data_IF_161593756294
#
_entry.id   IF_161593756294
#
_cell.length_a   1.000
_cell.length_b   1.000
_cell.length_c   1.000
_cell.angle_alpha   90.00
_cell.angle_beta   90.00
_cell.angle_gamma   90.00
#
_symmetry.space_group_name_H-M   'P 1'
#
loop_
_entity.id
_entity.type
_entity.pdbx_description
1 polymer ?
2 non-polymer ?
#
# COMPACT_ATOMS: atom_id res chain seq x y z
N UNK A 2 2.66 27.70 4.38
CA UNK A 2 1.36 27.11 4.69
C UNK A 2 0.98 26.00 3.69
N UNK A 3 0.60 24.87 4.24
CA UNK A 3 0.50 23.65 3.48
C UNK A 3 -0.79 22.92 3.84
N UNK A 4 -1.53 22.48 2.81
CA UNK A 4 -2.81 21.82 3.00
C UNK A 4 -2.79 20.46 2.34
N UNK A 5 -3.01 19.42 3.13
CA UNK A 5 -3.02 18.04 2.63
C UNK A 5 -4.43 17.53 2.49
N UNK A 6 -4.83 17.19 1.28
CA UNK A 6 -6.21 16.76 1.06
C UNK A 6 -6.16 15.25 0.91
N UNK A 7 -6.92 14.54 1.74
CA UNK A 7 -6.97 13.08 1.66
C UNK A 7 -8.36 12.51 1.93
N UNK A 8 -8.62 11.31 1.42
CA UNK A 8 -9.93 10.70 1.59
C UNK A 8 -9.94 9.19 1.81
N UNK A 9 -8.78 8.56 1.80
CA UNK A 9 -8.70 7.12 2.01
C UNK A 9 -7.57 6.71 2.93
N UNK A 10 -7.59 5.45 3.37
CA UNK A 10 -6.52 4.94 4.22
C UNK A 10 -5.21 4.66 3.48
N UNK A 11 -5.29 4.12 2.25
CA UNK A 11 -3.99 3.95 1.60
C UNK A 11 -3.32 5.31 1.42
N UNK A 12 -4.15 6.33 1.23
CA UNK A 12 -3.69 7.73 1.19
C UNK A 12 -3.05 8.17 2.50
N UNK A 13 -3.76 7.96 3.61
CA UNK A 13 -3.25 8.34 4.92
C UNK A 13 -1.89 7.70 5.17
N UNK A 14 -1.79 6.39 4.94
CA UNK A 14 -0.51 5.69 5.06
C UNK A 14 0.60 6.32 4.21
N UNK A 15 0.40 6.44 2.91
CA UNK A 15 1.48 6.96 2.07
C UNK A 15 1.84 8.41 2.43
N UNK A 16 0.94 9.10 3.13
CA UNK A 16 1.16 10.50 3.47
C UNK A 16 1.72 10.68 4.87
N UNK A 17 1.58 9.67 5.71
CA UNK A 17 2.10 9.73 7.07
C UNK A 17 3.60 10.08 7.16
N UNK A 18 4.41 9.62 6.20
CA UNK A 18 5.79 10.12 6.34
C UNK A 18 5.93 11.60 6.04
N UNK A 19 5.00 12.13 5.25
CA UNK A 19 5.02 13.55 4.93
C UNK A 19 4.53 14.33 6.18
N UNK A 20 3.54 13.77 6.84
CA UNK A 20 3.02 14.34 8.06
C UNK A 20 4.04 14.31 9.19
N UNK A 21 4.77 13.22 9.30
CA UNK A 21 5.74 13.08 10.37
C UNK A 21 6.94 13.99 10.18
N UNK A 22 7.33 14.19 8.94
CA UNK A 22 8.39 15.15 8.65
C UNK A 22 7.90 16.55 9.01
N UNK A 23 6.66 16.86 8.61
CA UNK A 23 6.08 18.17 8.86
C UNK A 23 6.09 18.61 10.33
N UNK A 24 5.94 17.66 11.25
CA UNK A 24 6.00 17.93 12.68
C UNK A 24 7.40 18.30 13.15
N UNK A 25 8.40 18.07 12.30
CA UNK A 25 9.78 18.45 12.59
C UNK A 25 10.24 19.56 11.64
N UNK A 26 9.32 20.47 11.32
CA UNK A 26 9.60 21.68 10.55
C UNK A 26 8.73 22.77 11.13
N UNK A 27 9.03 24.02 10.80
CA UNK A 27 8.21 25.13 11.29
C UNK A 27 7.07 25.53 10.35
N UNK A 28 6.94 24.80 9.24
CA UNK A 28 5.82 24.95 8.31
C UNK A 28 4.45 24.81 9.01
N UNK A 29 3.53 25.71 8.65
CA UNK A 29 2.17 25.72 9.17
C UNK A 29 1.35 24.86 8.23
N UNK A 30 0.74 23.80 8.74
CA UNK A 30 0.11 22.84 7.85
C UNK A 30 -1.16 22.25 8.47
N UNK A 31 -1.99 21.67 7.63
CA UNK A 31 -3.25 21.07 8.10
C UNK A 31 -3.73 19.98 7.14
N UNK A 32 -4.71 19.20 7.58
CA UNK A 32 -5.28 18.14 6.78
C UNK A 32 -6.77 18.36 6.55
N UNK A 33 -7.20 18.21 5.29
CA UNK A 33 -8.61 18.12 4.96
C UNK A 33 -8.91 16.67 4.65
N UNK A 34 -9.67 16.03 5.54
CA UNK A 34 -10.09 14.63 5.36
C UNK A 34 -11.51 14.58 4.77
N UNK A 35 -11.75 13.73 3.78
CA UNK A 35 -13.08 13.58 3.22
C UNK A 35 -13.59 12.18 3.53
N UNK A 36 -14.91 12.01 3.57
CA UNK A 36 -15.52 10.72 3.81
C UNK A 36 -16.55 10.37 2.74
N UNK A 42 -16.97 5.04 8.63
CA UNK A 42 -16.31 5.45 9.87
C UNK A 42 -15.68 6.81 9.67
N UNK A 44 -12.63 8.46 10.42
CA UNK A 44 -11.37 7.71 10.58
C UNK A 44 -10.46 8.02 11.76
N UNK A 45 -11.02 8.59 12.82
CA UNK A 45 -10.25 9.04 13.98
C UNK A 45 -9.32 7.92 14.50
N UNK A 46 -9.92 6.78 14.81
CA UNK A 46 -9.19 5.65 15.39
C UNK A 46 -7.93 5.28 14.59
N UNK A 47 -8.05 5.35 13.27
CA UNK A 47 -6.94 5.00 12.38
C UNK A 47 -5.82 6.00 12.51
N UNK A 48 -6.18 7.28 12.46
CA UNK A 48 -5.21 8.35 12.63
C UNK A 48 -4.48 8.18 13.96
N UNK A 49 -5.17 7.61 14.94
CA UNK A 49 -4.54 7.43 16.24
C UNK A 49 -3.65 6.18 16.35
N UNK A 50 -4.03 5.08 15.73
CA UNK A 50 -3.15 3.91 15.65
C UNK A 50 -1.79 4.27 15.05
N UNK A 51 -1.76 5.25 14.15
CA UNK A 51 -0.53 5.62 13.46
C UNK A 51 0.16 6.81 14.10
N UNK A 52 -0.25 7.14 15.32
CA UNK A 52 0.32 8.27 16.08
C UNK A 52 0.23 9.57 15.30
N UNK A 53 -0.88 9.73 14.57
CA UNK A 53 -1.06 10.89 13.69
C UNK A 53 -2.07 11.89 14.26
N UNK A 54 -1.75 13.18 14.16
CA UNK A 54 -2.65 14.18 14.73
C UNK A 54 -3.96 14.16 13.97
N UNK A 55 -5.08 14.41 14.64
CA UNK A 55 -6.37 14.40 13.94
C UNK A 55 -6.44 15.51 12.91
N UNK A 56 -7.07 15.23 11.77
CA UNK A 56 -7.35 16.25 10.75
C UNK A 56 -8.17 17.40 11.31
N UNK A 57 -7.65 18.61 11.19
CA UNK A 57 -8.38 19.83 11.52
C UNK A 57 -9.79 19.87 10.92
N UNK A 58 -9.88 19.56 9.63
CA UNK A 58 -11.15 19.54 8.87
C UNK A 58 -11.60 18.16 8.42
N UNK A 59 -12.73 17.70 8.94
CA UNK A 59 -13.39 16.56 8.34
C UNK A 59 -14.62 17.02 7.57
N UNK A 60 -14.67 16.65 6.30
CA UNK A 60 -15.81 16.99 5.45
C UNK A 60 -16.53 15.71 5.10
N UNK A 61 -17.76 15.57 5.54
CA UNK A 61 -18.59 14.48 5.07
C UNK A 61 -19.11 14.86 3.70
N UNK A 62 -18.74 14.07 2.70
CA UNK A 62 -19.23 14.31 1.36
C UNK A 62 -20.53 13.53 1.21
N UNK A 63 -20.70 12.57 2.12
CA UNK A 63 -21.83 11.66 2.09
C UNK A 63 -21.70 10.84 0.83
N UNK A 64 -22.69 10.00 0.56
CA UNK A 64 -22.72 9.34 -0.73
C UNK A 64 -23.72 10.06 -1.63
N UNK A 65 -23.74 9.64 -2.89
CA UNK A 65 -24.50 10.29 -3.94
C UNK A 65 -23.72 9.95 -5.19
N UNK A 66 -24.09 10.53 -6.32
CA UNK A 66 -23.45 10.20 -7.59
C UNK A 66 -22.01 10.68 -7.75
N UNK A 67 -21.26 10.04 -8.64
CA UNK A 67 -19.90 10.48 -9.01
C UNK A 67 -19.79 12.00 -9.19
N UNK A 68 -20.64 12.52 -10.07
CA UNK A 68 -20.84 13.93 -10.26
C UNK A 68 -21.06 14.71 -8.98
N UNK A 69 -22.05 14.32 -8.16
CA UNK A 69 -22.27 15.07 -6.92
C UNK A 69 -21.18 14.88 -5.89
N UNK A 70 -20.48 13.75 -5.92
CA UNK A 70 -19.42 13.56 -4.96
C UNK A 70 -18.37 14.60 -5.26
N UNK A 71 -17.92 14.59 -6.51
CA UNK A 71 -16.93 15.56 -6.97
C UNK A 71 -17.35 17.01 -6.79
N UNK A 72 -18.60 17.32 -7.08
CA UNK A 72 -19.12 18.66 -6.91
C UNK A 72 -19.18 19.12 -5.47
N UNK A 73 -19.73 18.29 -4.59
CA UNK A 73 -19.79 18.64 -3.17
C UNK A 73 -18.38 18.86 -2.61
N UNK A 75 -15.72 19.83 -4.41
CA UNK A 75 -15.29 21.09 -5.04
C UNK A 75 -15.77 22.30 -4.22
N UNK A 76 -17.05 22.33 -3.91
CA UNK A 76 -17.62 23.38 -3.07
C UNK A 76 -16.98 23.46 -1.66
N UNK A 77 -16.95 22.32 -0.95
CA UNK A 77 -16.49 22.29 0.45
C UNK A 77 -14.99 22.55 0.64
N UNK A 78 -14.19 21.78 -0.11
CA UNK A 78 -12.76 22.02 -0.18
C UNK A 78 -12.49 23.46 -0.54
N UNK A 79 -13.30 24.02 -1.43
CA UNK A 79 -13.14 25.45 -1.74
C UNK A 79 -13.37 26.38 -0.55
N UNK A 80 -14.39 26.10 0.26
CA UNK A 80 -14.63 26.95 1.42
C UNK A 80 -13.44 26.90 2.38
N UNK A 81 -12.91 25.69 2.58
CA UNK A 81 -11.70 25.60 3.39
C UNK A 81 -10.51 26.36 2.77
N UNK A 82 -10.20 26.14 1.50
CA UNK A 82 -8.99 26.76 0.96
C UNK A 82 -9.11 28.28 0.86
N UNK A 83 -10.34 28.77 0.74
CA UNK A 83 -10.56 30.21 0.83
C UNK A 83 -10.25 30.70 2.22
N UNK A 84 -10.76 30.00 3.24
CA UNK A 84 -10.39 30.34 4.63
C UNK A 84 -8.87 30.20 4.96
N UNK A 85 -8.27 29.06 4.63
CA UNK A 85 -6.89 28.74 5.03
C UNK A 85 -5.80 29.40 4.19
N UNK A 86 -6.10 29.64 2.93
CA UNK A 86 -5.15 30.26 2.01
C UNK A 86 -3.72 29.72 2.10
N UNK A 87 -3.53 28.43 1.78
CA UNK A 87 -2.16 27.90 1.80
C UNK A 87 -1.38 28.23 0.53
N UNK A 88 -0.11 27.85 0.51
CA UNK A 88 0.76 28.05 -0.64
C UNK A 88 0.82 26.78 -1.45
N UNK A 89 0.83 25.63 -0.77
CA UNK A 89 0.80 24.36 -1.47
C UNK A 89 -0.35 23.48 -0.99
N UNK A 90 -0.99 22.81 -1.95
CA UNK A 90 -1.90 21.73 -1.65
C UNK A 90 -1.26 20.42 -2.06
N UNK A 91 -1.12 19.52 -1.11
CA UNK A 91 -0.53 18.23 -1.37
C UNK A 91 -1.58 17.12 -1.36
N UNK A 92 -1.56 16.28 -2.40
CA UNK A 92 -2.46 15.14 -2.54
C UNK A 92 -1.66 13.89 -2.88
N UNK A 93 -2.11 12.72 -2.46
CA UNK A 93 -1.49 11.49 -2.95
C UNK A 93 -2.54 10.58 -3.54
N UNK A 94 -2.23 9.95 -4.67
CA UNK A 94 -3.10 8.94 -5.21
C UNK A 94 -4.02 9.46 -6.28
N UNK A 95 -5.16 8.77 -6.43
CA UNK A 95 -5.99 9.00 -7.58
C UNK A 95 -7.49 8.79 -7.35
N UNK A 96 -7.99 9.13 -6.16
CA UNK A 96 -9.42 9.06 -5.91
C UNK A 96 -10.10 10.32 -6.40
N UNK A 97 -11.40 10.41 -6.24
CA UNK A 97 -12.14 11.60 -6.62
C UNK A 97 -11.76 12.80 -5.73
N UNK A 98 -11.44 12.53 -4.47
CA UNK A 98 -10.94 13.56 -3.56
C UNK A 98 -9.70 14.24 -4.12
N UNK A 99 -8.72 13.45 -4.53
CA UNK A 99 -7.48 13.96 -5.07
C UNK A 99 -7.70 14.92 -6.24
N UNK A 100 -8.53 14.51 -7.20
CA UNK A 100 -8.80 15.35 -8.37
C UNK A 100 -9.58 16.57 -7.98
N UNK A 101 -10.56 16.41 -7.10
CA UNK A 101 -11.34 17.55 -6.62
C UNK A 101 -10.45 18.61 -5.96
N UNK A 102 -9.69 18.21 -4.95
CA UNK A 102 -8.74 19.08 -4.29
C UNK A 102 -7.78 19.75 -5.26
N UNK A 103 -7.23 18.98 -6.19
CA UNK A 103 -6.27 19.53 -7.14
C UNK A 103 -6.94 20.56 -8.04
N UNK A 104 -8.16 20.28 -8.47
CA UNK A 104 -8.97 21.18 -9.28
C UNK A 104 -9.26 22.50 -8.58
N UNK A 105 -9.89 22.45 -7.40
CA UNK A 105 -10.02 23.65 -6.56
C UNK A 105 -8.71 24.45 -6.37
N UNK A 106 -7.65 23.77 -5.95
CA UNK A 106 -6.44 24.51 -5.68
C UNK A 106 -5.99 25.22 -6.95
N UNK A 107 -6.06 24.50 -8.06
CA UNK A 107 -5.64 25.04 -9.34
C UNK A 107 -6.47 26.26 -9.72
N UNK A 108 -7.75 26.25 -9.41
CA UNK A 108 -8.57 27.40 -9.79
C UNK A 108 -8.39 28.58 -8.83
N UNK A 109 -7.98 28.29 -7.59
CA UNK A 109 -7.65 29.34 -6.62
C UNK A 109 -6.20 29.81 -6.78
N UNK A 110 -5.54 29.31 -7.82
CA UNK A 110 -4.18 29.70 -8.18
C UNK A 110 -3.15 29.22 -7.17
N UNK A 111 -3.51 28.19 -6.40
CA UNK A 111 -2.62 27.53 -5.44
C UNK A 111 -1.79 26.42 -6.12
N UNK A 112 -0.49 26.42 -5.91
CA UNK A 112 0.39 25.34 -6.36
C UNK A 112 -0.03 24.01 -5.75
N UNK A 113 -0.02 22.98 -6.58
CA UNK A 113 -0.41 21.62 -6.17
C UNK A 113 0.78 20.67 -6.27
N UNK A 114 0.94 19.80 -5.28
CA UNK A 114 1.95 18.75 -5.34
C UNK A 114 1.35 17.34 -5.37
N UNK A 115 1.77 16.52 -6.32
CA UNK A 115 1.26 15.15 -6.40
C UNK A 115 2.30 14.18 -5.92
N UNK A 116 1.97 13.47 -4.84
CA UNK A 116 2.85 12.50 -4.22
C UNK A 116 2.67 11.15 -4.88
N UNK A 117 3.78 10.55 -5.32
CA UNK A 117 3.79 9.29 -6.08
C UNK A 117 3.18 9.53 -7.46
N UNK A 118 3.75 10.49 -8.19
CA UNK A 118 3.26 10.88 -9.52
C UNK A 118 3.92 10.10 -10.66
N UNK A 119 3.18 9.91 -11.74
CA UNK A 119 3.76 9.30 -12.92
C UNK A 119 3.39 7.86 -13.22
N UNK A 120 2.83 7.13 -12.25
CA UNK A 120 2.27 5.80 -12.53
C UNK A 120 1.17 5.81 -13.61
N UNK A 121 1.19 4.81 -14.48
CA UNK A 121 0.21 4.69 -15.57
C UNK A 121 -0.15 3.23 -15.79
N UNK A 122 -1.43 2.95 -16.00
CA UNK A 122 -1.85 1.64 -16.45
C UNK A 122 -2.09 1.66 -17.96
N UNK A 123 -2.04 2.87 -18.53
CA UNK A 123 -2.33 3.13 -19.94
C UNK A 123 -3.69 2.55 -20.40
N UNK A 124 -4.56 2.30 -19.42
CA UNK A 124 -5.95 1.88 -19.62
C UNK A 124 -6.86 3.04 -19.24
N UNK A 125 -7.06 3.97 -20.18
CA UNK A 125 -7.83 5.18 -19.92
C UNK A 125 -9.33 4.89 -19.88
N UNK A 126 -9.69 3.78 -19.25
CA UNK A 126 -11.10 3.41 -19.02
C UNK A 126 -11.48 3.50 -17.55
N UNK A 128 -11.65 5.06 -14.16
CA UNK A 128 -11.73 6.51 -13.89
C UNK A 128 -10.49 6.99 -13.15
N UNK A 129 -9.85 6.07 -12.45
CA UNK A 129 -8.65 6.34 -11.69
C UNK A 129 -7.42 6.70 -12.55
N UNK A 130 -7.25 6.04 -13.70
CA UNK A 130 -6.19 6.46 -14.62
C UNK A 130 -6.35 7.92 -15.07
N UNK A 131 -7.59 8.29 -15.40
CA UNK A 131 -7.92 9.64 -15.78
C UNK A 131 -7.55 10.58 -14.66
N UNK A 132 -8.07 10.28 -13.45
CA UNK A 132 -7.73 11.02 -12.24
C UNK A 132 -6.23 11.30 -12.11
N UNK A 133 -5.45 10.23 -12.21
CA UNK A 133 -4.01 10.32 -12.26
C UNK A 133 -3.52 11.33 -13.31
N UNK A 134 -4.03 11.21 -14.54
CA UNK A 134 -3.54 12.05 -15.63
C UNK A 134 -3.88 13.53 -15.42
N UNK A 135 -5.14 13.81 -15.08
CA UNK A 135 -5.58 15.17 -14.83
C UNK A 135 -4.79 15.80 -13.70
N UNK A 136 -4.79 15.12 -12.55
CA UNK A 136 -4.06 15.58 -11.36
C UNK A 136 -2.58 15.88 -11.68
N UNK A 137 -1.90 14.97 -12.38
CA UNK A 137 -0.54 15.24 -12.80
C UNK A 137 -0.42 16.49 -13.66
N UNK A 138 -1.33 16.65 -14.63
CA UNK A 138 -1.28 17.83 -15.49
C UNK A 138 -1.72 19.14 -14.84
N UNK A 139 -2.29 19.10 -13.65
CA UNK A 139 -2.54 20.38 -12.98
C UNK A 139 -1.59 20.69 -11.85
N UNK A 140 -0.48 19.94 -11.80
CA UNK A 140 0.40 19.92 -10.63
C UNK A 140 1.67 20.73 -10.87
N UNK A 141 2.16 21.37 -9.81
CA UNK A 141 3.34 22.23 -9.89
C UNK A 141 4.53 21.42 -9.49
N UNK A 142 4.33 20.60 -8.46
CA UNK A 142 5.37 19.66 -8.01
C UNK A 142 4.94 18.21 -8.27
N UNK A 143 5.72 17.51 -9.09
CA UNK A 143 5.45 16.11 -9.35
C UNK A 143 6.49 15.23 -8.72
N UNK A 144 6.16 14.66 -7.56
CA UNK A 144 7.09 13.79 -6.83
C UNK A 144 6.99 12.37 -7.33
N UNK A 145 7.74 12.09 -8.38
CA UNK A 145 7.73 10.80 -9.06
C UNK A 145 8.62 9.84 -8.31
N UNK A 146 8.17 8.58 -8.14
CA UNK A 146 8.92 7.58 -7.35
C UNK A 146 10.17 7.03 -8.04
N UNK A 147 10.10 6.89 -9.36
CA UNK A 147 11.15 6.23 -10.13
C UNK A 147 11.47 7.05 -11.36
N UNK A 148 12.63 6.79 -11.97
CA UNK A 148 12.95 7.39 -13.26
C UNK A 148 11.91 7.07 -14.33
N UNK A 149 11.49 5.80 -14.40
CA UNK A 149 10.46 5.37 -15.32
C UNK A 149 9.22 6.27 -15.23
N UNK A 150 8.82 6.56 -13.99
CA UNK A 150 7.70 7.46 -13.70
C UNK A 150 7.92 8.85 -14.31
N UNK A 151 9.14 9.35 -14.12
CA UNK A 151 9.55 10.62 -14.67
C UNK A 151 9.44 10.62 -16.19
N UNK A 152 9.87 9.53 -16.82
CA UNK A 152 9.77 9.40 -18.27
C UNK A 152 8.33 9.40 -18.77
N UNK A 153 7.43 8.80 -17.98
CA UNK A 153 6.01 8.90 -18.27
C UNK A 153 5.53 10.34 -18.28
N UNK A 154 5.82 11.03 -17.18
CA UNK A 154 5.41 12.42 -17.02
C UNK A 154 6.00 13.24 -18.13
N UNK A 155 7.16 12.81 -18.59
CA UNK A 155 7.90 13.48 -19.67
C UNK A 155 7.32 13.26 -21.08
N UNK A 156 6.90 12.04 -21.38
CA UNK A 156 6.23 11.82 -22.67
C UNK A 156 4.90 12.57 -22.74
N UNK A 157 4.47 13.13 -21.62
CA UNK A 157 3.24 13.90 -21.58
C UNK A 157 3.50 15.39 -21.54
N UNK A 158 4.66 15.79 -22.02
CA UNK A 158 4.97 17.19 -22.17
C UNK A 158 5.07 17.92 -20.85
N UNK A 159 5.13 17.21 -19.74
CA UNK A 159 5.22 17.88 -18.45
C UNK A 159 6.64 18.39 -18.21
N UNK A 160 6.76 19.69 -17.95
CA UNK A 160 8.04 20.36 -17.80
C UNK A 160 8.99 19.67 -16.82
N UNK A 161 10.17 19.28 -17.29
CA UNK A 161 11.16 18.54 -16.51
C UNK A 161 11.49 19.13 -15.14
N UNK A 162 11.45 20.45 -15.01
CA UNK A 162 11.78 21.07 -13.71
C UNK A 162 10.67 20.97 -12.67
N UNK A 163 9.52 20.47 -13.09
CA UNK A 163 8.43 20.20 -12.16
C UNK A 163 8.54 18.79 -11.57
N UNK A 164 9.37 17.95 -12.20
CA UNK A 164 9.51 16.56 -11.79
C UNK A 164 10.64 16.29 -10.81
N UNK A 165 10.32 15.61 -9.72
CA UNK A 165 11.31 15.28 -8.70
C UNK A 165 11.23 13.80 -8.36
N UNK A 166 12.23 13.05 -8.81
CA UNK A 166 12.34 11.64 -8.45
C UNK A 166 12.86 11.49 -7.02
N UNK A 167 12.02 11.02 -6.12
CA UNK A 167 12.30 11.07 -4.67
C UNK A 167 11.93 9.76 -4.00
N UNK A 168 11.66 8.75 -4.82
CA UNK A 168 11.29 7.43 -4.34
C UNK A 168 9.90 7.41 -3.81
N UNK A 169 9.45 6.25 -3.33
CA UNK A 169 8.10 6.11 -2.82
C UNK A 169 8.04 6.23 -1.31
N UNK A 170 7.01 6.90 -0.82
CA UNK A 170 6.85 7.12 0.61
C UNK A 170 6.26 5.89 1.27
N UNK A 171 5.90 4.88 0.46
CA UNK A 171 5.43 3.62 1.02
C UNK A 171 6.54 2.92 1.79
N UNK A 172 7.79 3.19 1.44
CA UNK A 172 8.91 2.63 2.18
C UNK A 172 9.00 3.24 3.57
N UNK A 173 9.14 4.57 3.62
CA UNK A 173 9.10 5.34 4.86
C UNK A 173 7.94 4.82 5.66
N UNK A 174 6.75 4.84 5.06
CA UNK A 174 5.50 4.53 5.75
C UNK A 174 5.51 3.14 6.36
N UNK A 175 5.95 2.16 5.59
CA UNK A 175 5.89 0.78 6.04
C UNK A 175 6.88 0.56 7.19
N UNK A 176 8.06 1.13 7.06
CA UNK A 176 9.05 1.12 8.14
C UNK A 176 8.56 1.77 9.45
N UNK A 177 8.20 3.04 9.38
CA UNK A 177 7.63 3.78 10.50
C UNK A 177 6.43 3.09 11.13
N UNK A 178 5.43 2.75 10.34
CA UNK A 178 4.24 2.09 10.87
C UNK A 178 4.56 0.75 11.51
N UNK A 179 5.59 0.07 11.02
CA UNK A 179 6.04 -1.18 11.65
C UNK A 179 6.53 -0.88 13.07
N UNK A 180 7.43 0.11 13.18
CA UNK A 180 7.95 0.50 14.49
C UNK A 180 6.79 0.85 15.42
N UNK A 181 5.80 1.57 14.90
CA UNK A 181 4.61 1.92 15.68
C UNK A 181 3.82 0.68 16.11
N UNK A 182 3.69 -0.30 15.23
CA UNK A 182 2.96 -1.55 15.53
C UNK A 182 3.68 -2.37 16.60
N UNK A 183 4.99 -2.20 16.66
CA UNK A 183 5.76 -2.96 17.61
C UNK A 183 5.48 -2.47 19.03
N UNK A 184 5.31 -1.16 19.18
CA UNK A 184 5.13 -0.58 20.51
C UNK A 184 3.67 -0.59 20.96
N UNK A 185 2.84 -1.41 20.32
CA UNK A 185 1.41 -1.41 20.60
C UNK A 185 0.98 -2.70 21.30
N UNK A 186 0.95 -2.66 22.64
CA UNK A 186 0.69 -3.85 23.44
C UNK A 186 -0.67 -4.49 23.16
N UNK A 187 -1.61 -3.72 22.65
CA UNK A 187 -2.91 -4.25 22.26
C UNK A 187 -2.79 -5.20 21.07
N UNK A 188 -1.84 -4.90 20.18
CA UNK A 188 -1.62 -5.72 18.98
C UNK A 188 -0.47 -6.70 19.16
N UNK A 189 0.46 -6.38 20.06
CA UNK A 189 1.52 -7.30 20.42
C UNK A 189 0.85 -8.45 21.19
N UNK A 190 -0.22 -8.11 21.90
CA UNK A 190 -1.10 -9.10 22.52
C UNK A 190 -1.53 -10.08 21.47
N UNK A 191 -2.18 -9.59 20.43
CA UNK A 191 -2.68 -10.45 19.37
C UNK A 191 -1.58 -11.24 18.67
N UNK A 192 -0.49 -10.57 18.31
CA UNK A 192 0.62 -11.23 17.62
C UNK A 192 1.09 -12.42 18.43
N UNK A 193 1.42 -12.19 19.70
CA UNK A 193 1.89 -13.28 20.55
C UNK A 193 0.85 -14.38 20.76
N UNK A 194 -0.41 -14.07 20.50
CA UNK A 194 -1.50 -15.02 20.69
C UNK A 194 -1.82 -15.81 19.43
N UNK A 195 -0.91 -15.80 18.46
CA UNK A 195 -1.07 -16.60 17.26
C UNK A 195 0.24 -17.28 16.91
N UNK A 196 1.33 -16.53 17.03
CA UNK A 196 2.64 -17.09 16.72
C UNK A 196 3.17 -17.95 17.85
N UNK A 197 3.55 -19.17 17.50
CA UNK A 197 4.07 -20.14 18.45
C UNK A 197 5.58 -20.26 18.27
N UNK A 198 5.99 -20.75 17.11
CA UNK A 198 7.39 -20.98 16.82
C UNK A 198 8.05 -19.73 16.26
N UNK A 199 9.34 -19.55 16.55
CA UNK A 199 10.12 -18.44 16.00
C UNK A 199 10.22 -18.51 14.48
N UNK A 200 9.59 -19.52 13.88
CA UNK A 200 9.60 -19.68 12.43
C UNK A 200 8.21 -19.97 11.91
N UNK A 201 7.76 -19.13 11.00
CA UNK A 201 6.49 -19.36 10.30
C UNK A 201 6.55 -18.75 8.90
N UNK A 202 5.74 -19.30 8.01
CA UNK A 202 5.51 -18.67 6.72
C UNK A 202 4.15 -18.00 6.83
N UNK A 203 4.03 -16.76 6.37
CA UNK A 203 2.73 -16.10 6.30
C UNK A 203 2.14 -16.19 4.90
N UNK A 204 0.93 -16.72 4.79
CA UNK A 204 0.28 -16.96 3.51
C UNK A 204 -1.02 -16.15 3.34
N UNK A 205 -1.11 -15.43 2.23
CA UNK A 205 -2.35 -14.74 1.87
C UNK A 205 -2.74 -15.15 0.47
N UNK A 206 -4.05 -15.30 0.25
CA UNK A 206 -4.57 -15.81 -1.01
C UNK A 206 -5.94 -15.19 -1.21
N UNK A 207 -6.14 -14.49 -2.31
CA UNK A 207 -7.40 -13.76 -2.46
C UNK A 207 -7.86 -13.51 -3.90
N UNK A 208 -6.92 -13.36 -4.83
CA UNK A 208 -7.26 -13.11 -6.23
C UNK A 208 -8.35 -14.04 -6.77
N UNK A 209 -9.27 -13.50 -7.56
CA UNK A 209 -10.34 -14.28 -8.16
C UNK A 209 -9.77 -15.41 -9.03
N UNK A 210 -8.78 -15.07 -9.85
CA UNK A 210 -8.12 -16.05 -10.71
C UNK A 210 -7.62 -17.29 -9.96
N UNK A 211 -7.63 -17.24 -8.63
CA UNK A 211 -7.14 -18.35 -7.81
C UNK A 211 -8.21 -19.05 -7.00
N UNK A 212 -9.10 -18.26 -6.40
CA UNK A 212 -10.10 -18.79 -5.48
C UNK A 212 -11.38 -19.26 -6.18
N UNK A 213 -11.71 -18.64 -7.31
CA UNK A 213 -12.88 -19.04 -8.10
C UNK A 213 -12.61 -20.35 -8.81
N UNK A 214 -11.42 -20.43 -9.40
CA UNK A 214 -10.95 -21.59 -10.13
C UNK A 214 -10.62 -22.78 -9.21
N UNK A 215 -11.55 -23.73 -9.11
CA UNK A 215 -11.40 -24.92 -8.27
C UNK A 215 -10.08 -25.65 -8.48
N UNK A 216 -9.61 -25.63 -9.73
CA UNK A 216 -8.36 -26.28 -10.11
C UNK A 216 -7.17 -25.64 -9.42
N UNK A 217 -6.90 -24.38 -9.76
CA UNK A 217 -5.77 -23.65 -9.19
C UNK A 217 -5.83 -23.65 -7.67
N UNK A 218 -7.02 -23.53 -7.11
CA UNK A 218 -7.16 -23.54 -5.65
C UNK A 218 -6.74 -24.87 -5.04
N UNK A 219 -7.30 -25.97 -5.56
CA UNK A 219 -6.88 -27.31 -5.12
C UNK A 219 -5.36 -27.44 -5.20
N UNK A 220 -4.82 -27.15 -6.39
CA UNK A 220 -3.38 -27.15 -6.65
C UNK A 220 -2.57 -26.47 -5.56
N UNK A 221 -2.81 -25.17 -5.40
CA UNK A 221 -2.17 -24.36 -4.38
C UNK A 221 -2.26 -24.92 -2.96
N UNK A 222 -3.46 -25.29 -2.52
CA UNK A 222 -3.60 -25.91 -1.20
C UNK A 222 -2.65 -27.10 -1.03
N UNK A 223 -2.65 -27.99 -2.03
CA UNK A 223 -1.79 -29.16 -1.94
C UNK A 223 -0.31 -28.75 -1.96
N UNK A 224 0.01 -27.71 -2.72
CA UNK A 224 1.35 -27.13 -2.74
C UNK A 224 1.80 -26.77 -1.33
N UNK A 225 0.92 -26.06 -0.62
CA UNK A 225 1.18 -25.68 0.77
C UNK A 225 1.47 -26.91 1.60
N UNK A 226 0.65 -27.95 1.42
CA UNK A 226 0.88 -29.22 2.11
C UNK A 226 2.27 -29.84 1.86
N UNK A 227 2.65 -29.93 0.59
CA UNK A 227 3.98 -30.42 0.24
C UNK A 227 5.07 -29.62 0.95
N UNK A 228 4.94 -28.29 0.90
CA UNK A 228 5.85 -27.38 1.60
C UNK A 228 5.91 -27.72 3.09
N UNK A 229 4.75 -27.96 3.69
CA UNK A 229 4.71 -28.27 5.12
C UNK A 229 5.44 -29.57 5.44
N UNK A 230 4.96 -30.68 4.88
CA UNK A 230 5.60 -31.98 5.11
C UNK A 230 7.10 -32.00 4.81
N UNK A 231 7.55 -31.18 3.85
CA UNK A 231 8.99 -31.03 3.66
C UNK A 231 9.67 -30.25 4.79
N UNK A 232 9.27 -29.00 4.99
CA UNK A 232 10.05 -28.12 5.87
C UNK A 232 9.58 -28.14 7.33
N UNK A 233 8.46 -28.81 7.59
CA UNK A 233 7.87 -28.90 8.94
C UNK A 233 7.85 -27.52 9.60
N UNK A 234 7.01 -26.65 9.02
CA UNK A 234 7.01 -25.23 9.32
C UNK A 234 5.57 -24.76 9.42
N UNK A 235 5.28 -23.97 10.46
CA UNK A 235 3.93 -23.43 10.63
C UNK A 235 3.58 -22.42 9.54
N UNK A 236 2.35 -22.49 9.04
CA UNK A 236 1.84 -21.51 8.09
C UNK A 236 0.68 -20.74 8.73
N UNK A 237 0.80 -19.41 8.79
CA UNK A 237 -0.31 -18.59 9.28
C UNK A 237 -1.13 -18.06 8.11
N UNK A 238 -2.46 -18.17 8.25
CA UNK A 238 -3.35 -17.89 7.14
C UNK A 238 -4.47 -16.95 7.56
N UNK A 239 -4.32 -15.66 7.25
CA UNK A 239 -5.43 -14.72 7.38
C UNK A 239 -6.36 -14.95 6.19
N UNK A 240 -7.64 -15.11 6.50
CA UNK A 240 -8.58 -15.59 5.52
C UNK A 240 -9.84 -14.71 5.47
N UNK A 241 -9.98 -13.98 4.38
CA UNK A 241 -11.17 -13.15 4.16
C UNK A 241 -12.38 -14.04 3.91
N UNK A 242 -13.60 -13.50 4.08
CA UNK A 242 -14.82 -14.31 3.94
C UNK A 242 -14.92 -15.04 2.60
N UNK A 243 -14.60 -14.34 1.52
CA UNK A 243 -14.69 -14.90 0.18
C UNK A 243 -13.91 -16.20 0.00
N UNK A 244 -12.68 -16.21 0.50
CA UNK A 244 -11.85 -17.40 0.39
C UNK A 244 -12.47 -18.59 1.12
N UNK A 245 -12.81 -18.41 2.40
CA UNK A 245 -13.44 -19.49 3.19
C UNK A 245 -14.71 -20.01 2.51
N UNK A 246 -15.47 -19.11 1.89
CA UNK A 246 -16.56 -19.50 1.00
C UNK A 246 -16.06 -20.49 -0.07
N UNK A 247 -15.11 -20.05 -0.89
CA UNK A 247 -14.60 -20.86 -1.99
C UNK A 247 -13.86 -22.14 -1.55
N UNK A 248 -13.55 -22.26 -0.26
CA UNK A 248 -12.83 -23.42 0.25
C UNK A 248 -13.76 -24.47 0.85
N UNK A 249 -14.78 -24.02 1.58
CA UNK A 249 -15.80 -24.96 2.04
C UNK A 249 -16.58 -25.45 0.83
N UNK A 250 -16.71 -24.58 -0.17
CA UNK A 250 -17.37 -24.93 -1.43
C UNK A 250 -16.64 -26.05 -2.19
N UNK A 251 -15.34 -25.88 -2.40
CA UNK A 251 -14.55 -26.82 -3.19
C UNK A 251 -13.99 -27.99 -2.39
N UNK A 252 -14.54 -28.21 -1.19
CA UNK A 252 -14.20 -29.35 -0.34
C UNK A 252 -12.74 -29.38 0.12
N UNK A 253 -12.15 -28.20 0.22
CA UNK A 253 -10.74 -28.07 0.59
C UNK A 253 -10.55 -27.58 2.03
N UNK A 254 -11.49 -26.76 2.49
CA UNK A 254 -11.40 -26.12 3.80
C UNK A 254 -11.15 -27.13 4.93
N UNK A 255 -11.85 -28.25 4.89
CA UNK A 255 -11.74 -29.21 5.98
C UNK A 255 -10.32 -29.76 6.07
N UNK A 256 -9.70 -29.99 4.91
CA UNK A 256 -8.33 -30.48 4.84
C UNK A 256 -7.37 -29.49 5.54
N UNK A 257 -7.67 -28.21 5.41
CA UNK A 257 -6.88 -27.15 6.04
C UNK A 257 -7.09 -27.06 7.55
N UNK A 258 -8.33 -27.15 7.99
CA UNK A 258 -8.59 -27.21 9.42
C UNK A 258 -7.86 -28.41 10.03
N UNK A 259 -7.78 -29.50 9.25
CA UNK A 259 -7.13 -30.73 9.68
C UNK A 259 -5.66 -30.51 10.05
N UNK A 260 -4.87 -30.19 9.03
CA UNK A 260 -3.43 -30.01 9.19
C UNK A 260 -3.07 -29.16 10.39
N UNK A 261 -2.52 -29.80 11.41
CA UNK A 261 -2.20 -29.11 12.66
C UNK A 261 -0.99 -28.18 12.56
N UNK A 262 -0.31 -28.19 11.41
CA UNK A 262 0.84 -27.29 11.21
C UNK A 262 0.39 -25.95 10.63
N UNK A 263 -0.83 -25.95 10.08
CA UNK A 263 -1.47 -24.74 9.58
C UNK A 263 -2.28 -24.05 10.68
N UNK A 264 -2.04 -22.75 10.86
CA UNK A 264 -2.77 -21.93 11.83
C UNK A 264 -3.65 -20.88 11.10
N UNK A 265 -4.96 -21.00 11.23
CA UNK A 265 -5.90 -20.12 10.52
C UNK A 265 -6.47 -18.99 11.39
N UNK A 266 -6.56 -17.78 10.83
CA UNK A 266 -7.07 -16.64 11.58
C UNK A 266 -8.09 -15.82 10.80
N UNK A 267 -8.98 -15.17 11.55
CA UNK A 267 -9.87 -14.16 11.00
C UNK A 267 -9.01 -12.99 10.50
N UNK A 268 -9.47 -12.29 9.44
CA UNK A 268 -8.71 -11.15 8.90
C UNK A 268 -8.35 -10.13 9.99
N UNK A 269 -7.21 -9.46 9.86
CA UNK A 269 -6.76 -8.50 10.87
C UNK A 269 -6.38 -7.13 10.32
N UNK A 270 -6.03 -6.24 11.25
CA UNK A 270 -5.87 -4.83 10.94
C UNK A 270 -4.53 -4.48 10.35
N UNK A 271 -4.38 -3.20 9.98
CA UNK A 271 -3.17 -2.72 9.33
C UNK A 271 -1.87 -3.13 10.05
N UNK A 272 -1.78 -2.74 11.32
CA UNK A 272 -0.58 -2.93 12.13
C UNK A 272 -0.34 -4.36 12.60
N UNK A 273 -1.42 -5.09 12.90
CA UNK A 273 -1.31 -6.49 13.27
C UNK A 273 -0.66 -7.20 12.12
N UNK A 274 -1.17 -6.93 10.93
CA UNK A 274 -0.71 -7.61 9.73
C UNK A 274 0.70 -7.20 9.33
N UNK A 275 1.05 -5.96 9.66
CA UNK A 275 2.43 -5.50 9.51
C UNK A 275 3.38 -6.29 10.40
N UNK A 277 2.77 -9.43 11.53
CA UNK A 277 2.83 -10.74 10.90
C UNK A 277 3.77 -10.76 9.70
N UNK A 278 3.83 -9.68 8.94
CA UNK A 278 4.72 -9.67 7.79
C UNK A 278 6.19 -9.58 8.21
N UNK A 279 6.54 -8.62 9.07
CA UNK A 279 7.95 -8.41 9.45
C UNK A 279 8.59 -9.67 10.01
N UNK A 280 7.86 -10.35 10.88
CA UNK A 280 8.42 -11.51 11.59
C UNK A 280 8.21 -12.89 10.93
N UNK A 281 7.79 -12.90 9.67
CA UNK A 281 7.72 -14.13 8.89
C UNK A 281 9.10 -14.49 8.36
N UNK A 282 9.26 -15.76 7.98
CA UNK A 282 10.52 -16.26 7.47
C UNK A 282 10.48 -16.16 5.96
N UNK A 283 9.30 -16.39 5.41
CA UNK A 283 9.01 -16.06 4.02
C UNK A 283 7.52 -15.86 3.94
N UNK A 284 7.09 -15.17 2.89
CA UNK A 284 5.70 -14.79 2.72
C UNK A 284 5.22 -15.34 1.39
N UNK A 285 4.00 -15.85 1.35
CA UNK A 285 3.40 -16.48 0.16
C UNK A 285 2.08 -15.81 -0.15
N UNK A 286 1.99 -15.18 -1.31
CA UNK A 286 0.85 -14.30 -1.56
C UNK A 286 0.49 -14.19 -3.04
N UNK A 287 -0.73 -13.70 -3.30
CA UNK A 287 -1.12 -13.26 -4.65
C UNK A 287 -1.29 -11.74 -4.76
N UNK A 288 -1.31 -11.06 -3.61
CA UNK A 288 -1.47 -9.60 -3.56
C UNK A 288 -0.22 -8.79 -3.93
N UNK A 289 -0.37 -7.81 -4.83
CA UNK A 289 0.73 -6.92 -5.18
C UNK A 289 1.19 -6.04 -4.03
N UNK A 290 0.22 -5.65 -3.20
CA UNK A 290 0.49 -4.91 -1.99
C UNK A 290 1.43 -5.63 -1.06
N UNK A 291 1.07 -6.86 -0.72
CA UNK A 291 1.89 -7.69 0.16
C UNK A 291 3.29 -7.99 -0.41
N UNK A 292 3.37 -8.15 -1.73
CA UNK A 292 4.66 -8.30 -2.38
C UNK A 292 5.52 -7.09 -2.06
N UNK A 293 4.91 -5.91 -2.23
CA UNK A 293 5.57 -4.62 -2.00
C UNK A 293 6.08 -4.53 -0.56
N UNK A 294 5.17 -4.76 0.37
CA UNK A 294 5.51 -4.64 1.78
C UNK A 294 6.61 -5.61 2.18
N UNK A 295 6.54 -6.85 1.70
CA UNK A 295 7.55 -7.84 2.04
C UNK A 295 8.90 -7.40 1.51
N UNK A 296 8.92 -6.91 0.28
CA UNK A 296 10.16 -6.46 -0.29
C UNK A 296 10.79 -5.33 0.51
N UNK A 297 9.93 -4.43 0.99
CA UNK A 297 10.37 -3.31 1.80
C UNK A 297 10.89 -3.78 3.16
N UNK A 298 10.20 -4.79 3.71
CA UNK A 298 10.49 -5.33 5.05
C UNK A 298 11.63 -6.33 5.08
N UNK A 299 12.28 -6.52 3.93
CA UNK A 299 13.35 -7.50 3.76
C UNK A 299 12.94 -8.94 4.08
N UNK A 300 11.70 -9.31 3.78
CA UNK A 300 11.22 -10.68 3.91
C UNK A 300 11.06 -11.31 2.52
N UNK A 301 11.68 -12.48 2.31
CA UNK A 301 11.59 -13.18 1.03
C UNK A 301 10.13 -13.40 0.64
N UNK A 302 9.85 -13.32 -0.66
CA UNK A 302 8.49 -13.41 -1.12
C UNK A 302 8.30 -14.40 -2.29
N UNK A 303 7.30 -15.24 -2.13
CA UNK A 303 6.86 -16.15 -3.19
C UNK A 303 5.42 -15.83 -3.60
N UNK A 304 5.26 -15.60 -4.90
CA UNK A 304 4.00 -15.14 -5.47
C UNK A 304 3.28 -16.22 -6.30
N UNK A 305 2.09 -16.58 -5.85
CA UNK A 305 1.25 -17.58 -6.49
C UNK A 305 0.44 -17.03 -7.69
N UNK A 306 1.12 -16.32 -8.59
CA UNK A 306 0.55 -15.86 -9.85
C UNK A 306 1.64 -16.04 -10.88
N UNK A 307 1.30 -15.83 -12.15
CA UNK A 307 2.29 -16.01 -13.20
C UNK A 307 2.72 -14.66 -13.74
N UNK A 308 1.87 -13.68 -13.49
CA UNK A 308 2.20 -12.29 -13.75
C UNK A 308 2.05 -11.46 -12.46
N UNK A 309 2.80 -10.38 -12.34
CA UNK A 309 2.78 -9.60 -11.11
C UNK A 309 2.56 -8.12 -11.39
N UNK A 310 1.72 -7.48 -10.57
CA UNK A 310 1.51 -6.04 -10.69
C UNK A 310 2.62 -5.24 -9.97
N UNK A 311 3.61 -5.94 -9.42
CA UNK A 311 4.83 -5.27 -8.92
C UNK A 311 6.08 -6.06 -9.32
N UNK A 312 6.34 -6.18 -10.63
CA UNK A 312 7.44 -6.99 -11.15
C UNK A 312 8.84 -6.60 -10.69
N UNK A 313 9.02 -5.36 -10.25
CA UNK A 313 10.32 -4.88 -9.79
C UNK A 313 10.85 -5.71 -8.59
N UNK A 314 9.93 -6.25 -7.80
CA UNK A 314 10.30 -7.12 -6.69
C UNK A 314 10.97 -8.40 -7.18
N UNK A 315 10.54 -8.89 -8.34
CA UNK A 315 11.22 -10.03 -8.95
C UNK A 315 12.57 -9.60 -9.51
N UNK A 316 12.65 -8.37 -10.02
CA UNK A 316 13.89 -7.90 -10.62
C UNK A 316 15.04 -7.76 -9.61
N UNK A 317 14.74 -7.36 -8.38
CA UNK A 317 15.79 -7.18 -7.38
C UNK A 317 16.16 -8.47 -6.65
N UNK A 318 15.35 -9.52 -6.84
CA UNK A 318 15.58 -10.80 -6.20
C UNK A 318 14.73 -11.11 -4.99
N UNK A 319 13.90 -10.15 -4.59
CA UNK A 319 13.08 -10.28 -3.37
C UNK A 319 11.91 -11.22 -3.56
N UNK A 320 11.55 -11.46 -4.82
CA UNK A 320 10.30 -12.08 -5.20
C UNK A 320 10.49 -13.09 -6.34
N UNK A 321 9.76 -14.18 -6.25
CA UNK A 321 9.79 -15.14 -7.34
C UNK A 321 8.36 -15.58 -7.72
N UNK A 322 8.10 -15.71 -9.04
CA UNK A 322 6.76 -16.07 -9.56
C UNK A 322 6.57 -17.57 -9.82
N UNK A 323 5.78 -18.23 -8.99
CA UNK A 323 5.55 -19.67 -9.15
C UNK A 323 4.18 -20.03 -9.70
N UNK A 324 3.25 -19.09 -9.65
CA UNK A 324 1.88 -19.33 -10.07
C UNK A 324 1.26 -20.54 -9.40
N UNK A 325 0.69 -21.38 -10.25
CA UNK A 325 -0.11 -22.54 -9.85
C UNK A 325 0.79 -23.74 -9.45
N UNK A 326 1.97 -23.78 -10.06
CA UNK A 326 2.88 -24.92 -10.04
C UNK A 326 3.50 -25.29 -8.67
N UNK A 327 3.53 -26.59 -8.37
CA UNK A 327 4.06 -27.11 -7.11
C UNK A 327 5.57 -27.35 -7.18
N UNK A 328 6.08 -27.55 -8.39
CA UNK A 328 7.52 -27.70 -8.57
C UNK A 328 8.19 -26.34 -8.49
N UNK A 329 7.58 -25.36 -9.16
CA UNK A 329 8.06 -23.99 -9.10
C UNK A 329 8.02 -23.49 -7.65
N UNK A 330 6.96 -23.87 -6.95
CA UNK A 330 6.80 -23.56 -5.52
C UNK A 330 7.89 -24.17 -4.65
N UNK A 331 8.08 -25.49 -4.73
CA UNK A 331 9.13 -26.16 -3.96
C UNK A 331 10.52 -25.57 -4.24
N UNK A 332 10.77 -25.30 -5.52
CA UNK A 332 12.05 -24.74 -5.97
C UNK A 332 12.28 -23.32 -5.42
N UNK A 333 11.27 -22.46 -5.57
CA UNK A 333 11.24 -21.12 -4.97
C UNK A 333 11.53 -21.15 -3.47
N UNK A 334 10.73 -21.90 -2.73
CA UNK A 334 10.92 -22.05 -1.30
C UNK A 334 12.36 -22.39 -0.96
N UNK A 335 12.95 -23.31 -1.74
CA UNK A 335 14.35 -23.66 -1.54
C UNK A 335 15.24 -22.44 -1.65
N UNK A 336 15.13 -21.73 -2.77
CA UNK A 336 15.90 -20.50 -2.98
C UNK A 336 15.70 -19.40 -1.91
N UNK A 338 14.43 -19.56 1.25
CA UNK A 338 14.85 -19.85 2.64
C UNK A 338 16.36 -19.73 2.85
N UNK A 339 17.10 -19.61 1.77
CA UNK A 339 18.54 -19.54 1.87
C UNK A 339 19.02 -18.26 1.19
N UNK A 340 18.06 -17.36 1.03
CA UNK A 340 18.30 -16.07 0.42
C UNK A 340 18.90 -15.14 1.42
N UNK A 341 20.15 -14.75 1.16
CA UNK A 341 20.69 -13.58 1.84
C UNK A 341 19.77 -12.41 1.51
N UNK A 342 19.13 -11.89 2.55
CA UNK A 342 18.17 -10.82 2.39
C UNK A 342 18.78 -9.43 2.23
N UNK A 343 19.55 -9.21 1.18
CA UNK A 343 19.85 -7.81 0.85
C UNK A 343 19.66 -7.44 -0.59
N UNK A 344 18.41 -7.45 -1.03
CA UNK A 344 18.08 -6.91 -2.32
C UNK A 344 18.02 -5.37 -2.30
N UNK A 345 18.36 -4.73 -3.42
CA UNK A 345 18.15 -3.30 -3.53
C UNK A 345 16.65 -3.05 -3.41
N UNK A 346 16.29 -1.96 -2.76
CA UNK A 346 14.88 -1.64 -2.62
C UNK A 346 14.47 -0.88 -3.87
N UNK A 347 13.60 -1.48 -4.71
CA UNK A 347 13.20 -0.82 -5.95
C UNK A 347 12.23 0.36 -5.74
N UNK A 348 11.76 0.53 -4.52
CA UNK A 348 10.80 1.58 -4.22
C UNK A 348 11.43 2.84 -3.60
N UNK A 349 12.67 2.76 -3.15
CA UNK A 349 13.35 3.95 -2.66
C UNK A 349 14.08 3.76 -1.34
N UNK A 350 14.87 4.77 -0.94
CA UNK A 350 15.73 4.65 0.24
C UNK A 350 15.04 4.77 1.58
N UNK A 351 13.76 5.09 1.59
CA UNK A 351 13.01 5.21 2.83
C UNK A 351 13.06 6.57 3.50
N UNK A 352 13.41 7.62 2.75
CA UNK A 352 13.50 8.97 3.32
C UNK A 352 12.65 9.99 2.53
N UNK A 353 11.63 9.50 1.86
CA UNK A 353 10.91 10.33 0.89
C UNK A 353 9.96 11.37 1.49
N UNK A 354 9.37 11.08 2.65
CA UNK A 354 8.57 12.06 3.35
C UNK A 354 9.39 13.30 3.66
N UNK A 355 10.55 13.11 4.31
CA UNK A 355 11.47 14.20 4.58
C UNK A 355 11.86 14.92 3.30
N UNK A 356 12.32 14.19 2.30
CA UNK A 356 12.81 14.81 1.09
C UNK A 356 11.74 15.65 0.40
N UNK A 357 10.53 15.11 0.32
CA UNK A 357 9.40 15.83 -0.24
C UNK A 357 9.15 17.11 0.55
N UNK A 358 9.11 17.01 1.87
CA UNK A 358 9.00 18.22 2.68
C UNK A 358 10.16 19.24 2.51
N UNK A 359 11.37 18.76 2.21
CA UNK A 359 12.50 19.67 1.98
C UNK A 359 12.28 20.42 0.69
N UNK A 360 12.01 19.66 -0.37
CA UNK A 360 11.74 20.24 -1.68
C UNK A 360 10.57 21.23 -1.64
N UNK A 361 9.54 20.92 -0.86
CA UNK A 361 8.44 21.87 -0.67
C UNK A 361 8.90 23.11 0.09
N UNK A 362 9.77 22.94 1.09
CA UNK A 362 10.35 24.09 1.78
C UNK A 362 11.10 25.01 0.81
N UNK A 363 11.85 24.44 -0.13
CA UNK A 363 12.57 25.25 -1.12
C UNK A 363 11.62 25.99 -2.05
N UNK A 364 10.94 25.26 -2.94
CA UNK A 364 9.98 25.85 -3.85
C UNK A 364 10.52 27.00 -4.68
#
# INVERSE_FOLDING_TARGET
XKLSIILGTRPEIIKLSPIIRALEKTNIDWHIIHTNQHYSENXDKIFFEELNLPNPKYNLNIGSGTHGEQTGKXLIEIEKVLLKEKPDVVVVQGDTNTVLAGALVASKLKIDVAHVEAGLRSFDRNXPEEINRVLTDHISSYLFAPTEIAKNNLLREGIEENKIFVVGNTIVDATLQNLKIAEKNENVRAFFNSVVIDDDYFLLTLHRAENVDNKERLKNIVEGIFEIIEIYDKAIIFSIHPRTKKRLKEFNLFDKLKSNKKIKIIEPVGYLEFLXLEKNAELILTDSGGVQEEACILKVPCITLRDNTERPETVEVGANILVGDNKEKLIKAVEIXLNKKRNWKNPFGNGKSGERIVRILTYGKYLEHHHHHH
#
